data_IF_260391175139
#
_entry.id   IF_260391175139
#
_cell.length_a   1.000
_cell.length_b   1.000
_cell.length_c   1.000
_cell.angle_alpha   90.00
_cell.angle_beta   90.00
_cell.angle_gamma   90.00
#
_symmetry.space_group_name_H-M   'P 1'
#
loop_
_entity.id
_entity.type
_entity.pdbx_description
1 polymer ?
#
# COMPACT_ATOMS: atom_id res chain seq x y z
N UNK A 1 7.93 -7.92 9.24
CA UNK A 1 6.62 -7.13 8.34
C UNK A 1 6.13 -6.10 8.46
N UNK A 2 5.55 -5.38 7.43
CA UNK A 2 5.28 -3.79 7.50
C UNK A 2 3.93 -3.88 7.83
N UNK A 3 3.58 -3.58 8.90
CA UNK A 3 2.37 -3.31 10.04
C UNK A 3 1.77 -1.86 9.19
N UNK A 4 0.32 -2.05 9.51
CA UNK A 4 -0.26 -0.42 9.24
C UNK A 4 0.15 0.00 10.65
N UNK A 5 0.16 1.73 10.38
CA UNK A 5 0.49 2.46 11.75
C UNK A 5 -0.81 2.63 12.32
N UNK A 6 -2.10 2.67 11.52
CA UNK A 6 -3.51 2.92 12.09
C UNK A 6 -4.20 1.38 12.57
N UNK A 7 -3.73 0.24 12.87
CA UNK A 7 -4.11 -0.60 13.20
C UNK A 7 -3.14 -1.01 14.19
N UNK A 8 -1.91 -0.45 14.18
CA UNK A 8 -1.28 -0.69 15.72
C UNK A 8 -1.57 0.86 16.46
N UNK A 9 -2.45 1.61 16.28
CA UNK A 9 -2.74 2.70 17.05
C UNK A 9 -4.03 2.33 17.37
N UNK A 10 -4.89 1.98 16.60
CA UNK A 10 -6.08 1.07 17.34
C UNK A 10 -6.54 0.25 17.88
N UNK A 11 -4.74 -0.65 18.20
CA UNK A 11 -5.02 -1.15 19.17
C UNK A 11 -4.27 -1.16 20.32
N UNK A 12 -3.51 0.24 20.56
CA UNK A 12 -3.18 0.76 21.63
C UNK A 12 -1.30 0.46 21.23
N UNK A 13 -0.84 0.01 20.61
CA UNK A 13 0.17 -0.01 20.72
C UNK A 13 1.71 0.83 20.27
N UNK A 14 1.11 1.67 19.73
CA UNK A 14 1.52 2.87 19.81
C UNK A 14 0.72 4.24 20.32
N UNK A 15 1.64 5.31 20.30
CA UNK A 15 1.79 6.55 21.05
C UNK A 15 2.13 7.60 20.27
N UNK A 16 1.40 9.11 20.15
CA UNK A 16 2.19 9.77 19.45
C UNK A 16 3.13 10.47 19.56
N UNK A 17 4.29 9.76 20.43
CA UNK A 17 5.39 9.95 20.48
C UNK A 17 6.61 8.94 19.67
N UNK A 18 5.76 7.72 19.46
CA UNK A 18 6.00 6.31 19.01
C UNK A 18 7.45 6.75 17.58
N UNK A 19 8.90 6.32 18.21
CA UNK A 19 9.47 6.36 17.31
C UNK A 19 9.77 5.14 16.36
N UNK A 20 9.54 5.77 15.23
CA UNK A 20 9.41 4.54 14.02
C UNK A 20 10.52 3.91 13.71
N UNK A 21 11.75 4.05 14.69
CA UNK A 21 12.97 3.22 14.68
C UNK A 21 12.76 2.24 15.51
N UNK A 22 12.03 1.94 16.21
CA UNK A 22 11.55 1.01 17.82
C UNK A 22 10.84 -0.15 16.89
N UNK A 23 10.87 -1.18 17.14
CA UNK A 23 9.90 -1.98 17.27
C UNK A 23 8.91 -2.23 18.03
N UNK A 24 7.71 -2.58 17.64
CA UNK A 24 6.45 -2.87 18.93
C UNK A 24 6.26 -4.17 18.94
N UNK A 25 6.00 -3.99 20.23
CA UNK A 25 6.04 -5.28 21.01
C UNK A 25 4.62 -6.20 20.64
N UNK A 26 4.55 -7.35 20.07
CA UNK A 26 3.72 -7.78 20.08
C UNK A 26 3.01 -9.24 20.71
N UNK A 27 3.89 -9.48 21.78
CA UNK A 27 3.78 -10.35 22.40
C UNK A 27 2.44 -11.20 23.25
N UNK A 28 1.57 -9.87 23.30
CA UNK A 28 0.31 -10.52 23.79
C UNK A 28 -0.30 -11.17 21.87
N UNK A 29 0.28 -11.95 21.08
CA UNK A 29 -0.34 -12.50 19.90
C UNK A 29 -1.74 -12.44 20.04
N UNK A 30 -2.12 -13.43 20.75
CA UNK A 30 -3.55 -13.92 20.87
C UNK A 30 -4.85 -12.78 20.44
N UNK A 31 -4.01 -11.36 20.99
CA UNK A 31 -5.01 -10.26 20.29
C UNK A 31 -4.74 -9.38 18.61
N UNK A 32 -2.82 -10.05 18.45
CA UNK A 32 -2.66 -9.02 17.39
C UNK A 32 -2.91 -9.20 16.35
N UNK A 33 -3.61 -10.71 16.05
CA UNK A 33 -4.03 -11.77 14.80
C UNK A 33 -5.26 -10.65 14.54
N UNK A 34 -6.23 -10.52 15.22
CA UNK A 34 -7.29 -9.87 15.51
C UNK A 34 -7.05 -8.13 15.13
N UNK A 35 -5.96 -7.21 15.63
CA UNK A 35 -6.25 -6.29 15.47
C UNK A 35 -5.35 -5.36 14.79
N UNK A 36 -4.37 -5.87 14.86
CA UNK A 36 -2.89 -5.73 13.98
C UNK A 36 -3.33 -6.22 12.73
N UNK A 37 -2.75 -5.53 11.39
CA UNK A 37 -2.51 -5.59 9.95
C UNK A 37 -1.54 -5.35 9.63
N UNK A 38 -1.37 -6.31 8.66
CA UNK A 38 0.02 -5.84 7.33
C UNK A 38 -0.52 -5.69 6.09
N UNK A 39 0.27 -4.78 5.50
CA UNK A 39 0.24 -4.41 4.01
C UNK A 39 1.41 -4.10 3.58
N UNK A 40 1.47 -4.57 2.16
CA UNK A 40 2.72 -4.36 1.57
C UNK A 40 2.75 -2.70 1.20
N UNK A 41 4.36 -2.35 0.81
CA UNK A 41 4.58 -1.44 0.21
C UNK A 41 3.42 -0.59 -0.96
N UNK A 42 2.78 -0.90 -1.36
CA UNK A 42 1.68 -0.26 -2.36
C UNK A 42 0.52 0.33 -1.79
N UNK A 43 0.41 -0.37 -0.47
CA UNK A 43 -1.00 0.17 0.10
C UNK A 43 -0.27 2.34 0.43
N UNK A 44 0.17 2.49 0.48
CA UNK A 44 0.48 3.93 0.65
C UNK A 44 -0.06 4.69 -0.94
N UNK A 45 0.19 3.78 -2.46
CA UNK A 45 -0.24 4.64 -3.47
C UNK A 45 -1.76 4.19 -3.24
N UNK A 46 -2.86 3.79 -2.33
CA UNK A 46 -4.33 3.87 -2.55
C UNK A 46 -4.99 4.73 -1.98
N UNK A 47 -5.83 5.53 -2.64
CA UNK A 47 -6.38 6.35 -2.85
C UNK A 47 -7.79 6.93 -2.40
N UNK A 48 -8.58 5.14 -2.87
CA UNK A 48 -9.88 4.96 -3.08
C UNK A 48 -10.74 3.51 -3.01
N UNK A 49 -11.47 3.21 -2.82
CA UNK A 49 -12.21 2.13 -2.77
C UNK A 49 -13.62 1.53 -3.80
N UNK A 50 -13.04 1.68 -4.97
CA UNK A 50 -13.68 1.46 -5.65
C UNK A 50 -14.10 -0.13 -6.08
N UNK A 51 -15.18 -0.35 -6.88
CA UNK A 51 -15.66 -1.65 -7.29
C UNK A 51 -14.79 -2.75 -7.75
N UNK A 52 -14.48 -3.66 -7.76
CA UNK A 52 -13.33 -4.53 -8.46
C UNK A 52 -14.09 -4.32 -9.81
N UNK A 53 -14.73 -4.00 -10.57
CA UNK A 53 -14.97 -4.64 -11.71
C UNK A 53 -14.71 -2.63 -12.50
N UNK A 54 -15.12 -1.61 -11.19
CA UNK A 54 -14.52 -0.31 -11.96
C UNK A 54 -12.72 0.02 -11.71
N UNK A 55 -11.97 -1.19 -10.77
CA UNK A 55 -10.37 -1.31 -10.51
C UNK A 55 -9.80 -1.92 -11.79
N UNK A 56 -10.60 -2.71 -12.07
CA UNK A 56 -9.68 -4.29 -13.47
C UNK A 56 -10.46 -3.05 -14.66
N UNK A 57 -11.22 -2.51 -14.82
CA UNK A 57 -11.06 -1.96 -16.09
C UNK A 57 -10.33 -0.16 -16.25
N UNK A 58 -9.98 0.40 -15.00
CA UNK A 58 -8.89 1.53 -14.38
C UNK A 58 -7.94 0.61 -15.05
N UNK A 59 -7.29 -0.26 -14.52
CA UNK A 59 -5.86 -0.86 -14.28
C UNK A 59 -5.61 -1.47 -15.92
N UNK A 60 -6.71 -1.78 -16.28
CA UNK A 60 -6.49 -2.11 -18.12
C UNK A 60 -6.26 -0.84 -19.00
N UNK A 61 -7.11 0.05 -19.23
CA UNK A 61 -6.43 1.55 -19.63
C UNK A 61 -5.60 1.95 -18.91
N UNK A 62 -5.30 2.36 -17.97
CA UNK A 62 -3.84 2.69 -17.32
C UNK A 62 -2.69 1.95 -17.67
N UNK A 63 -2.76 0.26 -18.28
CA UNK A 63 -1.51 -0.38 -18.59
C UNK A 63 -1.31 -0.18 -20.37
N UNK A 64 -2.60 -0.09 -20.90
CA UNK A 64 -2.74 -0.02 -22.48
C UNK A 64 -1.62 1.81 -22.56
N UNK A 65 -2.71 2.40 -21.98
CA UNK A 65 -1.98 4.00 -21.90
C UNK A 65 -0.27 4.09 -21.58
N UNK A 66 0.18 3.36 -20.88
CA UNK A 66 1.21 3.29 -20.18
C UNK A 66 2.58 2.93 -21.40
N UNK A 67 2.16 1.89 -21.84
CA UNK A 67 2.79 1.33 -23.12
C UNK A 67 2.41 1.92 -24.65
N UNK A 68 1.71 2.92 -24.68
CA UNK A 68 1.57 3.70 -26.00
C UNK A 68 2.46 4.94 -25.32
N UNK A 69 2.70 5.65 -24.14
CA UNK A 69 3.05 6.28 -23.79
C UNK A 69 4.93 5.93 -23.71
N UNK A 70 5.17 4.63 -23.16
CA UNK A 70 6.51 4.16 -23.16
C UNK A 70 6.81 3.89 -24.87
N UNK A 71 5.87 3.38 -25.92
CA UNK A 71 6.33 3.36 -27.48
C UNK A 71 6.44 5.10 -28.26
N UNK A 72 5.94 5.97 -27.92
CA UNK A 72 5.62 7.45 -28.20
C UNK A 72 7.58 7.72 -27.45
N UNK A 73 7.45 7.88 -26.28
CA UNK A 73 9.17 8.18 -25.77
C UNK A 73 10.09 8.15 -26.08
N UNK A 74 9.61 6.29 -26.19
CA UNK A 74 11.57 5.70 -27.09
C UNK A 74 11.37 5.87 -28.49
N UNK A 75 10.70 6.47 -29.34
CA UNK A 75 10.54 6.68 -30.73
C UNK A 75 12.27 7.84 -31.10
N UNK A 76 11.80 8.50 -30.30
CA UNK A 76 12.92 9.59 -30.03
C UNK A 76 14.43 9.16 -29.67
N UNK A 77 14.85 7.71 -29.25
CA UNK A 77 16.04 7.14 -28.95
C UNK A 77 16.11 5.79 -30.14
N UNK A 78 15.66 5.94 -31.07
CA UNK A 78 15.60 4.56 -32.43
C UNK A 78 16.34 5.34 -33.33
N UNK A 79 16.13 6.75 -33.72
CA UNK A 79 16.92 7.23 -35.18
C UNK A 79 18.87 7.17 -34.40
#
# INVERSE_FOLDING_TARGET
ASFMRQSLEAAGLLDAQHDASKSVDLSDEAKAWKTVWSAGQGVGSIKDVPSTAELVARLKHEYIEAGQRFAADSATYLD
#
